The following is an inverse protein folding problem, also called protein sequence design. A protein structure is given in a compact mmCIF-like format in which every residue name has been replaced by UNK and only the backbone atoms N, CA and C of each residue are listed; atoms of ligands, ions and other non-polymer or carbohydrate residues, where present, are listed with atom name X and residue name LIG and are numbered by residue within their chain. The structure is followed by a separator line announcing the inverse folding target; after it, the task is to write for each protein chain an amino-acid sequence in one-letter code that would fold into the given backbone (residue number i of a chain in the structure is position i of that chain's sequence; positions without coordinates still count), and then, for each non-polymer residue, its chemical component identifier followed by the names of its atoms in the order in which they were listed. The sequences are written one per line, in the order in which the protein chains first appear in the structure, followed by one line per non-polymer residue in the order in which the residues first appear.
data_IF_076115315797
#
_entry.id   IF_076115315797
#
_cell.length_a   1.000
_cell.length_b   1.000
_cell.length_c   1.000
_cell.angle_alpha   90.00
_cell.angle_beta   90.00
_cell.angle_gamma   90.00
#
_symmetry.space_group_name_H-M   'P 1'
#
loop_
_entity.id
_entity.type
_entity.pdbx_description
1 polymer ?
#
# COMPACT_ATOMS: atom_id res chain seq x y z
N UNK A 1 -21.87 -1.32 16.30
CA UNK A 1 -22.85 -0.68 15.98
C UNK A 1 -24.00 -1.32 14.56
N UNK A 2 -24.99 -2.06 15.12
CA UNK A 2 -26.15 -2.56 13.76
C UNK A 2 -26.35 -1.90 13.24
N UNK A 3 -26.90 0.02 13.29
CA UNK A 3 -27.42 0.99 12.31
C UNK A 3 -25.62 1.72 11.77
N UNK A 4 -26.32 2.39 10.97
CA UNK A 4 -25.20 3.22 9.50
C UNK A 4 -25.60 4.68 9.63
N UNK A 5 -24.74 5.62 10.04
CA UNK A 5 -25.43 6.93 9.63
C UNK A 5 -24.18 7.99 8.62
N UNK A 6 -23.69 6.94 7.80
CA UNK A 6 -23.23 7.45 6.83
C UNK A 6 -24.19 8.07 5.53
N UNK A 7 -24.17 9.18 5.38
CA UNK A 7 -25.02 9.10 4.02
C UNK A 7 -25.25 8.47 2.61
N UNK A 8 -26.05 8.02 2.17
CA UNK A 8 -26.37 7.20 1.00
C UNK A 8 -25.81 5.87 1.23
N UNK A 9 -24.92 5.32 2.27
CA UNK A 9 -25.26 3.81 2.57
C UNK A 9 -26.84 3.27 2.78
N UNK A 10 -26.74 1.48 2.37
CA UNK A 10 -28.03 1.46 1.80
C UNK A 10 -27.78 -0.24 2.80
N UNK A 11 -26.20 -0.37 3.48
CA UNK A 11 -26.71 -1.69 4.12
C UNK A 11 -25.46 -1.64 5.53
N UNK A 12 -26.03 -1.99 6.79
CA UNK A 12 -24.85 -2.00 7.86
C UNK A 12 -23.68 -2.92 8.13
N UNK A 13 -22.63 -2.23 8.41
CA UNK A 13 -21.27 -3.19 8.64
C UNK A 13 -21.62 -4.54 8.98
N UNK A 14 -22.35 -4.80 9.74
CA UNK A 14 -22.61 -5.98 10.18
C UNK A 14 -23.01 -7.43 8.88
N UNK A 15 -24.14 -6.34 7.73
CA UNK A 15 -24.88 -6.77 6.83
C UNK A 15 -23.77 -7.43 5.78
N UNK A 16 -23.22 -6.03 5.78
CA UNK A 16 -21.91 -6.21 4.64
C UNK A 16 -20.49 -7.41 5.05
N UNK A 17 -20.72 -7.29 6.38
CA UNK A 17 -19.16 -8.44 7.00
C UNK A 17 -19.78 -10.18 6.50
N UNK A 18 -21.59 -10.51 6.76
CA UNK A 18 -22.01 -11.45 6.84
C UNK A 18 -21.75 -11.93 5.59
N UNK A 19 -22.75 -10.91 4.55
CA UNK A 19 -22.88 -11.59 3.24
C UNK A 19 -21.55 -11.79 2.96
N UNK A 20 -20.67 -11.04 2.81
CA UNK A 20 -18.80 -11.27 2.59
C UNK A 20 -18.78 -12.93 3.44
N UNK A 21 -19.04 -12.89 4.10
CA UNK A 21 -18.35 -14.17 5.24
C UNK A 21 -16.98 -13.79 5.61
N UNK A 22 -16.66 -12.33 6.23
CA UNK A 22 -15.36 -12.12 6.79
C UNK A 22 -16.16 -12.03 8.54
N UNK A 23 -14.70 -13.30 8.90
CA UNK A 23 -14.93 -13.44 10.81
C UNK A 23 -14.53 -11.52 11.18
N UNK A 24 -15.43 -11.22 11.89
CA UNK A 24 -15.61 -9.97 12.42
C UNK A 24 -15.34 -10.52 14.66
N UNK A 25 -14.90 -9.81 15.20
CA UNK A 25 -14.99 -9.70 16.82
C UNK A 25 -15.82 -8.34 16.94
N UNK A 26 -17.07 -8.26 18.09
CA UNK A 26 -17.33 -6.96 18.49
C UNK A 26 -17.47 -7.36 20.29
N UNK A 27 -17.43 -5.75 20.97
CA UNK A 27 -17.25 -5.93 22.42
C UNK A 27 -16.04 -6.30 22.51
N UNK A 28 -14.75 -5.39 22.07
CA UNK A 28 -13.72 -5.94 22.90
C UNK A 28 -13.33 -4.29 22.84
N UNK A 29 -12.49 -4.20 24.19
CA UNK A 29 -11.74 -2.98 24.30
C UNK A 29 -10.46 -2.67 23.24
N UNK A 30 -11.25 -1.90 22.47
CA UNK A 30 -10.42 -1.54 20.92
C UNK A 30 -9.39 -0.27 21.66
N UNK A 31 -9.52 0.31 22.93
CA UNK A 31 -8.56 0.97 23.81
C UNK A 31 -7.71 0.65 24.43
N UNK A 32 -8.01 -0.06 25.07
CA UNK A 32 -6.17 -1.40 25.63
C UNK A 32 -5.78 -1.91 24.58
N UNK A 33 -6.85 -2.48 23.61
CA UNK A 33 -5.53 -2.61 22.44
C UNK A 33 -4.78 -2.09 21.46
N UNK A 34 -6.03 -1.24 21.53
CA UNK A 34 -4.62 0.48 20.54
C UNK A 34 -3.38 0.83 21.66
N UNK A 35 -3.60 0.94 22.96
CA UNK A 35 -2.30 0.85 23.93
C UNK A 35 -1.37 -0.20 23.84
N UNK A 36 -1.86 -1.32 23.76
CA UNK A 36 -0.82 -2.16 23.89
C UNK A 36 -0.52 -2.44 22.49
N UNK A 37 -0.67 -2.68 21.67
CA UNK A 37 0.02 -2.22 19.89
C UNK A 37 1.38 -1.37 20.29
N UNK A 38 0.84 -0.01 20.61
CA UNK A 38 1.28 1.06 20.84
C UNK A 38 2.61 1.38 21.62
N UNK A 39 2.44 0.53 22.92
CA UNK A 39 3.72 -0.09 23.84
C UNK A 39 4.61 -1.14 23.35
N UNK A 40 4.23 -2.42 23.00
CA UNK A 40 4.91 -3.44 21.98
C UNK A 40 5.05 -3.89 20.65
N UNK A 41 4.28 -2.78 19.43
CA UNK A 41 4.71 -2.55 18.26
C UNK A 41 3.49 -3.59 17.48
N UNK A 42 3.54 -3.34 16.53
CA UNK A 42 2.80 -4.19 15.34
C UNK A 42 2.98 -5.78 15.86
N UNK A 43 1.66 -6.62 16.02
CA UNK A 43 2.07 -8.09 16.05
C UNK A 43 1.20 -8.80 14.95
N UNK A 44 1.52 -10.05 14.83
CA UNK A 44 0.53 -10.72 14.37
C UNK A 44 -0.93 -11.19 15.15
N UNK A 45 -1.84 -11.39 14.76
CA UNK A 45 -2.83 -11.63 15.53
C UNK A 45 -3.88 -12.54 14.97
N UNK A 46 -5.04 -13.81 15.39
CA UNK A 46 -5.75 -14.37 15.11
C UNK A 46 -7.00 -13.69 16.31
N UNK A 47 -8.29 -14.14 14.95
CA UNK A 47 -9.96 -14.28 15.22
C UNK A 47 -10.22 -15.60 15.03
N UNK A 48 -10.27 -16.18 15.97
CA UNK A 48 -11.37 -17.61 15.29
C UNK A 48 -12.51 -17.92 15.95
N UNK A 49 -13.33 -18.14 15.33
CA UNK A 49 -15.03 -18.80 15.04
C UNK A 49 -15.01 -20.69 16.16
N UNK A 50 -13.89 -20.63 15.92
CA UNK A 50 -13.77 -22.51 16.44
C UNK A 50 -13.85 -22.26 18.31
N UNK A 51 -15.21 -22.46 18.71
CA UNK A 51 -15.46 -22.44 20.10
C UNK A 51 -14.94 -23.81 20.73
N UNK A 52 -14.50 -24.70 19.90
CA UNK A 52 -13.93 -26.01 20.47
C UNK A 52 -12.60 -26.10 20.58
N UNK A 53 -11.90 -24.80 19.94
CA UNK A 53 -10.06 -25.17 20.12
C UNK A 53 -9.79 -24.03 21.24
N UNK A 54 -8.74 -25.31 21.55
CA UNK A 54 -7.84 -24.62 22.87
C UNK A 54 -7.11 -23.32 22.67
N UNK A 55 -7.24 -22.72 23.30
CA UNK A 55 -6.14 -21.40 23.47
C UNK A 55 -4.54 -22.14 23.06
N UNK A 56 -4.22 -23.01 23.64
CA UNK A 56 -3.11 -23.58 23.06
C UNK A 56 -2.71 -23.99 21.71
N UNK A 57 -3.87 -24.72 21.27
CA UNK A 57 -3.82 -24.74 19.50
C UNK A 57 -4.07 -23.62 18.46
N UNK A 58 -4.63 -22.52 19.13
CA UNK A 58 -4.52 -21.14 18.54
C UNK A 58 -3.15 -20.09 18.30
N UNK A 59 -2.41 -20.40 19.84
CA UNK A 59 -1.26 -19.66 19.80
C UNK A 59 -0.65 -20.74 18.80
N UNK A 60 0.14 -21.85 18.71
CA UNK A 60 0.47 -22.63 17.31
C UNK A 60 -0.07 -22.51 16.58
N UNK A 61 -0.78 -21.93 15.88
CA UNK A 61 -1.35 -21.99 14.90
C UNK A 61 -0.47 -20.23 14.53
N UNK A 62 -0.86 -19.29 15.71
CA UNK A 62 -0.45 -17.34 15.42
C UNK A 62 1.06 -17.87 15.04
N UNK A 63 1.97 -18.48 16.07
CA UNK A 63 3.05 -19.06 16.35
C UNK A 63 3.94 -18.85 14.66
N UNK A 64 3.06 -19.78 13.87
CA UNK A 64 3.58 -20.06 12.37
C UNK A 64 2.99 -19.51 11.27
N UNK A 65 2.91 -18.08 12.06
CA UNK A 65 2.60 -16.79 10.84
C UNK A 65 3.50 -15.78 10.47
N UNK A 66 3.90 -16.14 9.64
CA UNK A 66 5.59 -15.31 9.19
C UNK A 66 5.66 -13.63 9.57
N UNK A 67 6.68 -13.20 10.30
CA UNK A 67 6.96 -11.73 10.36
C UNK A 67 6.53 -11.48 9.11
N UNK A 68 5.99 -9.70 9.23
CA UNK A 68 6.31 -9.11 7.81
C UNK A 68 7.36 -8.14 7.04
N UNK A 69 8.41 -8.86 7.73
CA UNK A 69 9.62 -8.52 7.71
C UNK A 69 10.02 -9.40 6.89
N UNK A 70 10.41 -8.97 5.23
CA UNK A 70 10.62 -10.43 4.27
C UNK A 70 9.74 -10.92 3.42
N UNK A 71 8.35 -10.30 3.61
CA UNK A 71 7.18 -11.21 3.30
C UNK A 71 6.34 -10.58 1.92
N UNK A 72 6.65 -11.03 1.07
CA UNK A 72 6.91 -10.40 -0.55
C UNK A 72 5.06 -10.72 -0.52
N UNK A 73 4.15 -9.73 -0.57
CA UNK A 73 2.84 -10.10 -0.86
C UNK A 73 1.93 -9.61 -2.21
N UNK A 74 2.66 -8.45 -2.90
CA UNK A 74 2.21 -8.33 -3.85
C UNK A 74 1.62 -9.35 -5.05
N UNK A 75 2.92 -10.02 -5.27
CA UNK A 75 2.40 -11.35 -6.07
C UNK A 75 1.43 -11.78 -5.61
N UNK A 76 0.68 -11.72 -4.59
CA UNK A 76 -0.44 -12.57 -4.14
C UNK A 76 -1.76 -11.49 -4.66
N UNK A 77 -1.95 -10.73 -5.19
CA UNK A 77 -2.93 -9.57 -5.10
C UNK A 77 -2.68 -8.88 -6.51
N UNK A 78 -1.87 -8.75 -6.80
CA UNK A 78 -1.68 -7.98 -8.39
C UNK A 78 -2.69 -8.89 -9.42
N UNK A 79 -2.75 -8.33 -10.50
CA UNK A 79 -3.67 -8.96 -11.41
C UNK A 79 -2.32 -9.95 -12.34
N UNK A 80 -3.19 -10.71 -12.23
CA UNK A 80 -3.15 -11.94 -13.27
C UNK A 80 -2.45 -11.80 -15.01
N UNK A 81 -3.02 -10.74 -15.58
CA UNK A 81 -3.38 -10.02 -16.73
C UNK A 81 -3.29 -8.83 -16.83
N UNK A 82 -2.27 -8.28 -17.99
CA UNK A 82 -2.78 -6.94 -18.06
C UNK A 82 -4.10 -6.47 -18.29
N UNK A 83 -4.57 -5.65 -18.28
CA UNK A 83 -6.37 -4.49 -18.00
C UNK A 83 -6.30 -3.49 -18.77
N UNK A 84 -6.89 -2.69 -19.17
CA UNK A 84 -7.06 -1.00 -19.56
C UNK A 84 -8.09 -0.38 -18.19
N UNK A 85 -7.68 0.56 -18.10
CA UNK A 85 -8.51 1.50 -17.33
C UNK A 85 -8.74 3.08 -17.78
N UNK A 86 -9.72 3.50 -17.61
CA UNK A 86 -10.02 5.02 -18.07
C UNK A 86 -10.49 5.19 -19.65
N UNK A 87 -10.71 6.17 -20.08
CA UNK A 87 -11.07 6.59 -21.41
C UNK A 87 -10.05 6.29 -22.57
N UNK A 88 -10.26 5.43 -23.22
CA UNK A 88 -8.76 5.69 -24.54
C UNK A 88 -8.72 6.62 -25.25
N UNK A 89 -9.57 7.69 -25.30
CA UNK A 89 -9.46 9.51 -25.95
C UNK A 89 -8.60 10.19 -24.87
N UNK A 90 -8.21 9.53 -23.81
CA UNK A 90 -7.90 10.42 -22.71
C UNK A 90 -6.10 11.06 -22.99
N UNK A 91 -5.96 11.84 -22.57
CA UNK A 91 -5.03 13.03 -22.76
C UNK A 91 -3.52 12.42 -22.37
N UNK A 92 -3.88 11.43 -21.42
CA UNK A 92 -2.11 11.19 -20.87
C UNK A 92 -2.08 9.44 -21.10
N UNK A 93 -1.41 8.73 -21.19
CA UNK A 93 -0.90 7.21 -21.31
C UNK A 93 -0.47 7.36 -20.21
N UNK A 94 -0.83 6.03 -19.07
CA UNK A 94 0.12 5.60 -17.94
C UNK A 94 0.32 4.26 -17.54
N UNK A 95 1.66 3.92 -17.61
CA UNK A 95 1.61 2.37 -17.67
C UNK A 95 1.76 2.00 -15.92
N UNK A 96 0.75 1.34 -15.29
CA UNK A 96 0.96 1.24 -13.85
C UNK A 96 1.11 -0.36 -13.71
N UNK A 97 2.51 -0.26 -12.87
CA UNK A 97 2.92 -1.91 -12.23
C UNK A 97 2.12 -1.89 -11.15
N UNK A 98 1.26 -3.11 -11.14
CA UNK A 98 0.66 -3.90 -9.78
C UNK A 98 0.82 -4.23 -9.15
N UNK A 99 1.18 -3.46 -7.64
CA UNK A 99 1.45 -4.40 -6.47
C UNK A 99 0.46 -4.60 -5.45
N UNK A 100 -0.72 -4.25 -6.09
CA UNK A 100 -1.98 -4.85 -5.31
C UNK A 100 -3.07 -2.90 -5.33
N UNK A 101 -3.22 -2.30 -6.04
CA UNK A 101 -3.97 -1.56 -6.54
C UNK A 101 -5.09 -1.28 -6.24
N UNK A 102 -5.40 -0.24 -5.35
CA UNK A 102 -6.84 0.03 -5.10
C UNK A 102 -7.17 1.03 -5.74
N UNK A 103 -8.58 0.38 -6.67
CA UNK A 103 -8.92 1.10 -7.69
C UNK A 103 -9.89 2.41 -7.57
N UNK A 104 -10.00 2.85 -6.30
CA UNK A 104 -10.07 4.09 -6.29
C UNK A 104 -9.13 5.22 -6.63
N UNK A 105 -7.95 4.93 -6.68
CA UNK A 105 -6.61 5.14 -7.04
C UNK A 105 -6.88 5.58 -8.46
N UNK A 106 -6.93 4.22 -9.50
CA UNK A 106 -7.20 4.42 -10.87
C UNK A 106 -8.46 5.25 -11.45
N UNK A 107 -9.73 5.24 -10.54
CA UNK A 107 -10.59 6.02 -10.63
C UNK A 107 -10.38 7.40 -10.87
N UNK A 108 -9.60 8.35 -9.81
CA UNK A 108 -8.67 9.22 -9.48
C UNK A 108 -7.87 9.54 -10.44
N UNK A 109 -7.15 8.93 -11.06
CA UNK A 109 -6.47 9.39 -12.27
C UNK A 109 -6.99 8.88 -13.40
N UNK A 110 -8.07 8.38 -13.53
CA UNK A 110 -8.86 8.30 -15.25
C UNK A 110 -9.90 9.88 -14.98
N UNK A 111 -10.28 10.20 -14.05
CA UNK A 111 -10.95 11.39 -13.57
C UNK A 111 -10.05 12.91 -14.31
N UNK A 112 -8.96 12.64 -13.96
CA UNK A 112 -7.36 13.65 -14.44
C UNK A 112 -6.62 13.40 -16.16
N UNK A 113 -8.01 12.75 -16.31
CA UNK A 113 -7.69 12.47 -18.07
C UNK A 113 -6.67 11.85 -18.29
N UNK A 114 -6.36 10.61 -17.30
CA UNK A 114 -5.45 9.06 -17.54
C UNK A 114 -6.29 7.78 -18.25
N UNK A 115 -5.44 7.75 -19.35
CA UNK A 115 -5.87 6.41 -20.00
C UNK A 115 -4.86 5.09 -19.10
N UNK A 116 -4.90 4.49 -18.65
CA UNK A 116 -4.26 3.21 -17.96
C UNK A 116 -4.17 2.58 -18.65
N UNK A 117 -2.77 1.38 -18.51
CA UNK A 117 -2.78 0.16 -18.73
C UNK A 117 -2.35 -0.58 -17.60
N UNK A 118 -3.13 -1.30 -17.00
CA UNK A 118 -2.24 -2.12 -15.52
C UNK A 118 -1.62 -3.27 -15.87
N UNK A 119 -0.45 -3.83 -15.32
CA UNK A 119 0.30 -4.68 -16.14
C UNK A 119 0.36 -5.55 -14.50
N UNK A 120 0.86 -6.56 -14.56
CA UNK A 120 1.41 -7.21 -13.77
C UNK A 120 2.40 -7.11 -12.50
N UNK A 121 2.95 -7.37 -11.41
CA UNK A 121 3.86 -7.49 -10.39
C UNK A 121 5.32 -7.85 -11.72
N UNK A 122 5.19 -9.00 -12.29
CA UNK A 122 6.44 -10.11 -12.83
C UNK A 122 6.56 -8.97 -14.13
N UNK A 123 5.92 -7.86 -14.46
CA UNK A 123 6.57 -7.47 -16.02
C UNK A 123 7.54 -6.76 -15.98
N UNK A 124 8.01 -6.85 -16.87
CA UNK A 124 9.42 -6.48 -17.61
C UNK A 124 9.23 -4.91 -17.99
N UNK A 125 10.28 -4.04 -17.53
CA UNK A 125 10.21 -2.90 -18.10
C UNK A 125 10.16 -2.50 -20.28
N UNK A 126 10.87 -3.48 -20.85
CA UNK A 126 10.34 -3.61 -22.24
C UNK A 126 8.66 -3.66 -22.75
N UNK A 127 8.05 -4.84 -21.83
CA UNK A 127 6.69 -4.50 -22.06
C UNK A 127 5.97 -3.43 -21.76
N UNK A 128 6.48 -2.90 -20.68
CA UNK A 128 5.45 -1.57 -20.05
C UNK A 128 6.21 -0.71 -21.09
N UNK A 129 7.35 -0.51 -22.02
CA UNK A 129 7.85 0.99 -22.47
C UNK A 129 7.33 0.50 -23.74
N UNK A 130 6.58 -0.78 -24.47
CA UNK A 130 6.12 -1.12 -25.68
C UNK A 130 5.04 -0.68 -26.15
N UNK A 131 4.47 -0.53 -24.98
CA UNK A 131 3.14 0.58 -24.93
C UNK A 131 3.45 2.30 -25.18
N UNK A 132 4.25 2.56 -25.16
CA UNK A 132 4.88 3.75 -25.14
C UNK A 132 3.67 4.86 -24.07
N UNK A 133 4.19 4.74 -22.81
CA UNK A 133 3.50 5.56 -22.37
C UNK A 133 4.06 7.10 -22.32
N UNK A 134 3.21 7.83 -21.44
CA UNK A 134 3.96 9.21 -21.57
C UNK A 134 4.02 9.12 -19.90
N UNK A 135 3.69 8.56 -18.70
CA UNK A 135 4.19 8.30 -17.54
C UNK A 135 4.13 6.83 -17.17
N UNK A 136 5.01 6.71 -15.56
CA UNK A 136 4.68 5.21 -15.10
C UNK A 136 4.15 5.88 -14.04
N UNK A 137 3.81 4.43 -13.38
CA UNK A 137 2.91 4.77 -12.21
C UNK A 137 3.35 3.54 -11.07
N UNK A 138 4.00 3.28 -9.86
CA UNK A 138 4.52 2.35 -8.66
C UNK A 138 2.79 1.83 -8.08
N UNK A 139 2.17 1.43 -7.72
CA UNK A 139 0.98 1.18 -7.17
C UNK A 139 1.23 0.87 -5.69
N UNK A 140 0.23 1.50 -4.74
CA UNK A 140 0.26 0.45 -3.42
C UNK A 140 0.14 -0.67 -2.94
N UNK A 141 0.57 -1.19 -1.92
CA UNK A 141 0.41 -2.66 -2.13
C UNK A 141 0.92 -3.04 -0.67
N UNK A 142 0.62 -4.60 -0.25
CA UNK A 142 1.17 -5.13 0.74
C UNK A 142 2.28 -5.61 1.15
N UNK A 143 2.97 -5.74 1.74
CA UNK A 143 4.16 -6.45 2.75
C UNK A 143 5.15 -5.81 2.28
N UNK A 144 6.62 -6.37 2.90
CA UNK A 144 7.70 -5.61 2.99
C UNK A 144 8.01 -5.17 1.24
N UNK A 145 8.67 -3.68 1.06
CA UNK A 145 9.28 -3.45 -0.43
C UNK A 145 10.99 -4.08 -1.18
N UNK A 146 11.67 -4.70 0.19
CA UNK A 146 12.67 -5.14 -0.28
C UNK A 146 13.22 -6.35 -0.74
N UNK A 147 11.75 -7.55 -0.75
CA UNK A 147 12.09 -8.65 -1.95
C UNK A 147 11.15 -8.56 -3.05
N UNK A 148 10.87 -7.32 -3.34
CA UNK A 148 10.29 -7.01 -4.28
C UNK A 148 11.33 -6.55 -5.73
N UNK A 149 12.23 -7.39 -5.93
CA UNK A 149 13.04 -7.15 -6.52
C UNK A 149 13.25 -7.04 -8.15
N UNK A 150 12.43 -7.95 -9.17
CA UNK A 150 11.69 -7.02 -10.07
C UNK A 150 11.18 -6.04 -10.10
N UNK A 151 10.02 -5.62 -9.49
CA UNK A 151 9.67 -4.24 -9.19
C UNK A 151 10.75 -2.79 -8.93
N UNK A 152 12.28 -3.31 -8.44
CA UNK A 152 12.74 -2.73 -7.83
C UNK A 152 13.89 -2.25 -9.11
N UNK A 153 13.80 -3.14 -9.56
CA UNK A 153 14.63 -3.15 -11.34
C UNK A 153 14.23 -2.98 -12.76
N UNK A 154 12.75 -2.99 -12.33
CA UNK A 154 11.91 -2.16 -13.35
C UNK A 154 12.08 -0.75 -13.37
N UNK A 155 12.04 -0.64 -11.75
CA UNK A 155 12.26 1.00 -11.59
C UNK A 155 12.87 1.49 -11.68
N UNK A 156 14.64 1.43 -11.23
CA UNK A 156 15.61 1.66 -11.85
C UNK A 156 15.75 1.77 -13.67
N UNK A 157 14.97 1.11 -14.07
CA UNK A 157 14.98 1.56 -15.76
C UNK A 157 13.86 2.58 -16.14
N UNK A 158 13.01 2.34 -15.62
CA UNK A 158 11.64 3.91 -15.84
C UNK A 158 12.55 4.99 -15.44
N UNK A 159 13.68 5.12 -14.10
CA UNK A 159 14.26 6.39 -13.70
C UNK A 159 15.33 6.64 -14.62
N UNK A 160 15.69 6.03 -15.22
CA UNK A 160 16.67 5.94 -16.53
C UNK A 160 16.51 6.28 -17.82
N UNK A 161 15.39 6.32 -18.10
CA UNK A 161 14.11 6.68 -19.35
C UNK A 161 13.59 8.06 -19.16
N UNK A 162 14.28 9.08 -18.21
CA UNK A 162 13.34 10.23 -18.11
C UNK A 162 11.66 10.56 -17.92
N UNK A 163 11.78 9.63 -18.15
CA UNK A 163 9.78 9.73 -18.04
C UNK A 163 9.23 10.23 -16.67
N UNK A 164 8.17 10.96 -16.65
CA UNK A 164 7.58 11.04 -15.03
C UNK A 164 7.15 9.63 -14.96
N UNK A 165 8.02 9.79 -13.23
CA UNK A 165 7.40 8.45 -12.63
C UNK A 165 6.90 8.91 -11.04
N UNK A 166 5.57 8.17 -10.89
CA UNK A 166 4.54 8.25 -9.70
C UNK A 166 4.87 6.99 -8.99
N UNK A 167 4.77 6.84 -7.45
CA UNK A 167 4.90 6.01 -6.69
C UNK A 167 3.67 6.00 -5.08
N UNK A 168 2.50 5.20 -4.82
CA UNK A 168 1.98 5.38 -3.78
C UNK A 168 2.24 4.36 -2.85
N UNK A 169 2.65 4.43 -1.67
CA UNK A 169 2.73 3.74 -0.30
C UNK A 169 4.07 2.66 -0.90
N UNK A 170 3.37 1.85 -1.21
CA UNK A 170 4.80 0.69 -1.38
C UNK A 170 5.44 0.99 -2.65
N UNK A 171 4.51 1.46 -3.34
CA UNK A 171 5.74 1.80 -4.54
C UNK A 171 6.14 3.12 -4.39
N UNK A 172 6.12 4.11 -3.43
CA UNK A 172 6.99 5.12 -3.10
C UNK A 172 8.32 4.35 -2.41
N UNK A 173 8.27 3.38 -1.57
CA UNK A 173 9.50 2.76 -1.02
C UNK A 173 9.87 1.96 -2.20
N UNK A 174 9.74 1.45 -3.35
CA UNK A 174 10.17 0.87 -4.05
C UNK A 174 10.93 1.39 -4.90
N UNK A 175 10.62 2.94 -5.22
CA UNK A 175 11.30 4.08 -5.53
C UNK A 175 12.40 4.37 -5.00
N UNK A 176 12.31 4.65 -3.69
CA UNK A 176 13.43 5.00 -2.77
C UNK A 176 14.34 4.45 -3.18
N UNK A 177 14.05 2.63 -2.81
CA UNK A 177 14.85 1.09 -2.76
C UNK A 177 15.69 1.64 -4.19
N UNK A 178 15.04 2.26 -5.34
CA UNK A 178 15.65 2.18 -6.56
C UNK A 178 16.60 3.07 -6.83
N UNK A 179 16.22 4.44 -5.73
CA UNK A 179 17.52 5.12 -5.44
C UNK A 179 18.23 4.60 -4.75
N UNK A 180 18.67 3.75 -4.31
CA UNK A 180 20.01 3.63 -2.93
C UNK A 180 19.56 3.56 -1.43
N UNK A 181 18.29 4.39 -1.45
CA UNK A 181 17.82 4.62 -0.14
C UNK A 181 17.30 3.20 0.39
N UNK A 182 17.44 2.93 1.75
CA UNK A 182 16.76 2.03 2.83
C UNK A 182 15.15 2.34 3.50
N UNK A 183 14.74 0.88 3.49
CA UNK A 183 13.56 1.10 4.30
C UNK A 183 13.30 0.45 5.44
N UNK A 184 12.43 0.64 6.53
CA UNK A 184 12.83 -0.27 7.56
C UNK A 184 11.49 -0.40 8.21
N UNK A 185 11.27 -1.84 9.10
CA UNK A 185 9.47 -1.64 9.40
C UNK A 185 10.11 -0.52 10.79
N UNK A 186 8.14 0.05 10.84
CA UNK A 186 8.01 0.92 11.98
C UNK A 186 7.68 -0.32 12.82
N UNK A 187 7.34 0.65 14.24
CA UNK A 187 7.58 0.06 15.50
C UNK A 187 5.90 -0.27 15.50
N UNK A 188 5.33 0.66 15.21
CA UNK A 188 3.38 0.43 14.86
C UNK A 188 3.19 0.53 13.43
N UNK A 189 3.72 1.66 12.55
CA UNK A 189 2.96 1.87 11.36
C UNK A 189 1.88 3.48 11.41
N UNK A 190 1.76 3.50 10.33
CA UNK A 190 0.71 4.60 10.29
C UNK A 190 -0.95 4.27 10.26
N UNK A 191 -1.96 4.03 10.62
CA UNK A 191 -3.20 3.57 10.53
C UNK A 191 -4.37 4.89 10.50
N UNK A 192 -4.60 5.29 9.69
CA UNK A 192 -5.80 6.23 9.95
C UNK A 192 -6.02 7.60 8.93
N UNK A 193 -6.74 7.99 8.70
CA UNK A 193 -7.06 9.38 7.97
C UNK A 193 -7.32 10.78 8.25
N UNK A 194 -6.01 10.78 9.55
CA UNK A 194 -5.63 11.82 10.16
C UNK A 194 -4.49 12.10 10.61
N UNK A 195 -3.68 11.00 10.27
CA UNK A 195 -1.92 11.50 10.28
C UNK A 195 -1.72 12.97 9.82
N UNK A 196 -1.43 14.22 10.73
CA UNK A 196 -0.27 15.26 10.36
C UNK A 196 0.83 14.74 9.95
N UNK A 197 1.10 15.80 8.55
CA UNK A 197 2.57 15.41 8.01
C UNK A 197 2.79 17.72 8.14
N UNK A 198 4.34 17.80 7.66
CA UNK A 198 4.68 18.79 7.62
C UNK A 198 5.23 19.35 6.24
N UNK A 199 5.12 20.34 5.45
CA UNK A 199 5.55 20.48 4.42
C UNK A 199 6.54 21.53 3.88
N UNK A 200 7.71 20.98 4.11
CA UNK A 200 8.88 21.53 4.75
C UNK A 200 8.98 22.79 3.81
N UNK A 201 8.29 22.91 2.53
CA UNK A 201 8.83 23.95 1.65
C UNK A 201 7.62 25.37 2.11
N UNK A 202 6.81 25.07 2.89
CA UNK A 202 5.78 25.98 3.09
C UNK A 202 5.71 26.31 5.03
N UNK A 203 5.91 25.34 5.67
CA UNK A 203 6.22 25.21 7.50
C UNK A 203 4.76 25.16 7.63
N UNK A 204 3.77 24.48 6.16
CA UNK A 204 2.51 24.13 6.80
C UNK A 204 2.30 22.58 7.37
N UNK A 205 1.54 22.28 8.41
CA UNK A 205 0.97 21.34 8.77
C UNK A 205 -0.56 20.65 7.73
N UNK A 206 -0.49 19.27 7.30
CA UNK A 206 -1.28 18.95 6.52
C UNK A 206 -1.83 17.27 6.77
N UNK A 207 -3.25 17.68 6.75
CA UNK A 207 -3.51 16.23 7.39
C UNK A 207 -3.75 15.29 5.93
N UNK A 208 -3.05 13.68 6.16
CA UNK A 208 -3.73 12.83 5.23
C UNK A 208 -4.14 11.89 5.84
N UNK A 209 -4.03 10.64 5.01
CA UNK A 209 -4.82 9.67 5.20
C UNK A 209 -3.59 8.84 5.00
N UNK A 210 -3.45 7.34 5.78
CA UNK A 210 -1.88 6.81 6.00
C UNK A 210 -2.37 5.26 6.48
N UNK A 211 -1.64 4.43 5.15
CA UNK A 211 -1.93 3.10 5.90
C UNK A 211 -0.46 2.02 5.26
N UNK A 212 0.67 2.18 6.35
CA UNK A 212 1.63 1.54 5.90
C UNK A 212 2.25 1.12 7.39
N UNK A 213 3.31 0.52 7.33
CA UNK A 213 4.16 -0.33 8.27
C UNK A 213 5.52 0.10 7.99
N UNK A 214 5.83 0.13 7.09
CA UNK A 214 7.27 0.28 6.35
C UNK A 214 7.07 1.51 6.34
N UNK A 215 8.63 2.81 6.26
CA UNK A 215 8.73 4.14 5.98
C UNK A 215 10.71 3.84 5.36
N UNK A 216 10.72 5.18 4.60
CA UNK A 216 12.24 5.11 4.14
C UNK A 216 12.99 5.59 5.25
N UNK A 217 14.01 5.14 5.22
CA UNK A 217 15.20 5.49 5.94
C UNK A 217 15.52 7.57 5.87
N UNK A 218 15.48 8.25 6.99
CA UNK A 218 15.45 9.50 7.02
C UNK A 218 17.54 10.34 6.26
N UNK A 219 17.88 9.30 7.11
CA UNK A 219 19.19 9.88 7.15
C UNK A 219 20.02 9.20 5.86
N UNK A 220 19.86 8.39 5.67
CA UNK A 220 19.97 7.73 3.83
C UNK A 220 19.37 8.87 2.58
N UNK A 221 18.46 9.21 2.59
CA UNK A 221 17.41 10.25 2.29
C UNK A 221 18.09 11.36 2.55
N UNK A 222 18.26 12.29 3.45
CA UNK A 222 19.07 13.51 3.83
C UNK A 222 20.81 13.07 2.65
N UNK A 223 21.17 12.08 3.17
CA UNK A 223 22.80 12.42 2.20
C UNK A 223 22.26 12.21 0.62
N UNK A 224 21.40 11.98 0.06
CA UNK A 224 21.13 11.82 -1.73
C UNK A 224 20.97 13.01 -1.65
N UNK A 225 21.57 13.80 -2.81
CA UNK A 225 21.63 14.89 -3.29
C UNK A 225 20.93 15.05 -4.29
N UNK A 226 20.49 14.40 -4.82
CA UNK A 226 19.47 14.30 -5.99
C UNK A 226 18.04 13.87 -5.42
N UNK A 227 17.69 13.91 -4.51
CA UNK A 227 16.45 13.78 -3.68
C UNK A 227 16.08 15.03 -2.99
N UNK A 228 14.85 15.81 -3.12
CA UNK A 228 13.91 16.61 -2.16
C UNK A 228 12.89 15.54 -0.97
N UNK A 229 13.34 15.96 0.30
CA UNK A 229 12.41 15.30 0.96
C UNK A 229 11.31 16.78 1.23
N UNK A 230 10.65 16.60 0.49
CA UNK A 230 8.83 17.82 0.52
C UNK A 230 7.97 17.70 1.87
N UNK A 231 7.97 16.44 2.03
CA UNK A 231 6.86 16.41 3.33
C UNK A 231 7.77 15.43 4.56
N UNK A 232 7.26 15.30 5.79
CA UNK A 232 7.63 14.45 6.73
C UNK A 232 6.48 14.77 7.85
#
# INVERSE_FOLDING_TARGET
SFSFSRHGESTSLFEFLSKNKIVCISDVDTRALVSYIRDNGSMNAIISTESSESIKKIKEKLDKVPSMNGLELASRVSTKKPYFFGNKDSKYKIAVLDLGVKKNILKNLAKRDAYMKIFPHDTNYENMKSWNPDAYFISNGPGDPEPLENAINLTKKIIKSNKPLFGICLGHQVIAIANGIKTYKMHNGHRGINHPVINLKTGKGEITSQNHGFAIDKDDTEKNSEIEITHM
#
